data_IF_565532978266
#
_entry.id   IF_565532978266
#
_cell.length_a   1.000
_cell.length_b   1.000
_cell.length_c   1.000
_cell.angle_alpha   90.00
_cell.angle_beta   90.00
_cell.angle_gamma   90.00
#
_symmetry.space_group_name_H-M   'P 1'
#
loop_
_entity.id
_entity.type
_entity.pdbx_description
1 polymer ?
#
# COMPACT_ATOMS: atom_id res chain seq x y z
N UNK A 1 -17.67 12.76 -7.58
CA UNK A 1 -16.86 13.25 -6.88
C UNK A 1 -15.07 12.87 -7.61
N UNK A 2 -14.48 13.88 -7.88
CA UNK A 2 -13.32 13.68 -8.40
C UNK A 2 -12.19 13.78 -7.26
N UNK A 3 -11.34 13.02 -6.77
CA UNK A 3 -10.23 13.08 -5.97
C UNK A 3 -9.24 13.15 -6.72
N UNK A 4 -8.26 14.33 -6.47
CA UNK A 4 -7.24 14.72 -6.88
C UNK A 4 -5.79 14.92 -5.91
N UNK A 5 -5.04 13.54 -6.19
CA UNK A 5 -3.39 13.48 -5.39
C UNK A 5 -2.07 14.14 -6.05
N UNK A 6 -1.86 14.53 -5.30
CA UNK A 6 0.24 15.58 -6.26
C UNK A 6 0.71 14.11 -6.41
N UNK A 7 1.69 14.34 -7.86
CA UNK A 7 2.41 13.48 -8.45
C UNK A 7 3.68 13.61 -7.06
N UNK A 8 4.11 12.00 -7.32
CA UNK A 8 5.24 11.84 -6.87
C UNK A 8 6.78 12.14 -6.62
N UNK A 9 6.88 12.89 -8.27
CA UNK A 9 8.09 13.32 -8.72
C UNK A 9 7.42 14.67 -8.61
N UNK A 10 8.15 15.97 -8.54
CA UNK A 10 8.41 17.24 -8.44
C UNK A 10 9.12 17.39 -9.52
N UNK A 11 8.36 16.74 -10.84
CA UNK A 11 9.11 17.54 -12.41
C UNK A 11 8.52 18.76 -12.78
N UNK A 12 8.73 19.91 -12.83
CA UNK A 12 7.98 20.92 -13.35
C UNK A 12 7.30 20.55 -14.79
N UNK A 13 6.22 20.34 -14.56
CA UNK A 13 5.32 20.10 -16.17
C UNK A 13 4.86 21.33 -16.34
N UNK A 14 4.85 21.60 -17.49
CA UNK A 14 4.21 22.93 -18.42
C UNK A 14 2.66 22.53 -18.63
N UNK A 15 2.44 21.36 -18.50
CA UNK A 15 1.06 21.35 -18.77
C UNK A 15 0.27 21.16 -17.25
N UNK A 16 -0.56 22.01 -16.92
CA UNK A 16 -1.39 21.97 -15.88
C UNK A 16 -2.52 21.10 -15.59
N UNK A 17 -2.72 20.02 -16.76
CA UNK A 17 -3.84 19.17 -17.04
C UNK A 17 -3.09 17.20 -16.36
N UNK A 18 -2.09 17.29 -15.84
CA UNK A 18 -1.45 16.25 -15.27
C UNK A 18 -2.43 15.71 -14.48
N UNK A 19 -4.11 14.95 -14.44
CA UNK A 19 -4.52 14.41 -13.60
C UNK A 19 -4.48 13.09 -13.91
N UNK A 20 -3.20 12.70 -12.77
CA UNK A 20 -2.91 11.49 -12.39
C UNK A 20 -4.31 10.50 -12.44
N UNK A 21 -4.11 9.74 -13.13
CA UNK A 21 -5.12 8.45 -13.44
C UNK A 21 -5.60 8.42 -11.87
N UNK A 22 -7.38 8.21 -12.02
CA UNK A 22 -7.48 7.89 -10.69
C UNK A 22 -6.93 6.53 -9.76
N UNK A 23 -6.49 5.56 -10.88
CA UNK A 23 -5.86 4.90 -10.63
C UNK A 23 -4.42 4.61 -9.86
N UNK A 24 -3.49 5.85 -10.96
CA UNK A 24 -2.37 6.08 -9.79
C UNK A 24 -2.05 6.66 -8.71
N UNK A 25 -3.30 7.79 -8.40
CA UNK A 25 -3.56 8.44 -7.72
C UNK A 25 -3.66 7.25 -5.65
N UNK A 26 -4.63 6.42 -6.82
CA UNK A 26 -4.91 5.45 -5.36
C UNK A 26 -3.63 4.46 -5.35
N UNK A 27 -3.12 4.08 -6.25
CA UNK A 27 -1.88 3.21 -5.96
C UNK A 27 -0.65 3.95 -5.17
N UNK A 28 -0.32 5.21 -5.45
CA UNK A 28 0.75 6.02 -4.74
C UNK A 28 -0.05 6.30 -3.24
N UNK A 29 -1.25 6.47 -3.13
CA UNK A 29 -1.62 6.15 -1.85
C UNK A 29 -1.28 5.28 -0.91
N UNK A 30 -1.57 3.98 -1.63
CA UNK A 30 -1.16 2.65 -1.13
C UNK A 30 0.32 2.36 -0.96
N UNK A 31 1.02 3.30 -1.65
CA UNK A 31 2.18 3.30 -1.17
C UNK A 31 2.25 3.70 -0.05
N UNK A 32 2.12 4.95 -0.48
CA UNK A 32 2.06 5.79 1.46
C UNK A 32 1.71 5.25 2.20
N UNK A 33 0.87 4.89 2.48
CA UNK A 33 -0.09 4.13 3.69
C UNK A 33 1.34 2.71 4.24
N UNK A 34 1.36 2.17 2.89
CA UNK A 34 1.65 0.78 3.54
C UNK A 34 3.58 1.05 3.81
N UNK A 35 4.30 1.79 3.28
CA UNK A 35 5.53 2.53 3.33
C UNK A 35 5.53 3.21 4.53
N UNK A 36 4.42 4.25 4.94
CA UNK A 36 5.04 4.63 6.29
C UNK A 36 4.69 3.87 7.39
N UNK A 37 5.89 4.38 8.23
CA UNK A 37 5.54 3.75 9.73
C UNK A 37 4.83 4.36 10.76
N UNK A 38 3.82 3.09 11.33
CA UNK A 38 2.50 4.02 12.07
C UNK A 38 3.45 4.31 13.14
N UNK A 39 2.90 5.89 13.63
CA UNK A 39 3.39 6.65 14.62
C UNK A 39 4.48 7.86 14.02
N UNK A 40 4.60 7.81 13.25
CA UNK A 40 6.18 8.64 12.22
C UNK A 40 5.28 10.19 11.99
N UNK A 41 4.12 10.39 11.77
CA UNK A 41 3.80 11.43 11.37
C UNK A 41 3.27 12.32 12.69
N UNK A 42 3.88 13.48 13.06
CA UNK A 42 3.40 14.31 14.08
C UNK A 42 1.83 14.58 13.87
N UNK A 43 1.22 14.42 14.97
CA UNK A 43 -0.27 15.07 15.20
C UNK A 43 -1.31 13.84 14.39
N UNK A 44 -0.42 12.90 13.61
CA UNK A 44 -1.19 11.42 13.18
C UNK A 44 -0.70 10.61 13.36
N UNK A 45 -0.52 9.91 14.44
CA UNK A 45 0.06 9.08 15.38
C UNK A 45 -1.07 7.51 14.80
N UNK A 46 -1.79 7.63 14.18
CA UNK A 46 -2.72 6.22 13.85
C UNK A 46 -2.28 5.92 12.28
N UNK A 47 -1.82 7.31 11.83
CA UNK A 47 -1.39 6.92 10.63
C UNK A 47 0.15 5.97 9.54
N UNK A 48 -0.12 4.97 9.07
CA UNK A 48 0.66 4.63 8.28
C UNK A 48 0.56 3.25 8.57
N UNK A 49 1.29 1.93 8.31
CA UNK A 49 0.93 0.73 8.28
C UNK A 49 2.37 0.34 9.51
N UNK A 50 2.57 -0.73 10.48
CA UNK A 50 3.91 -1.70 10.85
C UNK A 50 4.50 -2.54 10.45
N UNK A 51 4.68 -1.84 9.06
CA UNK A 51 5.20 -2.88 8.23
C UNK A 51 6.80 -3.08 8.61
N UNK A 52 7.13 -2.31 9.26
CA UNK A 52 8.71 -2.59 9.65
C UNK A 52 9.08 -3.09 10.76
N UNK A 53 7.82 -3.71 11.36
CA UNK A 53 8.18 -4.46 12.56
C UNK A 53 7.91 -5.63 12.70
N UNK A 54 7.33 -6.15 11.00
CA UNK A 54 7.90 -7.34 10.45
C UNK A 54 8.40 -8.09 9.63
N UNK A 55 9.49 -7.12 8.83
CA UNK A 55 10.58 -7.36 7.89
C UNK A 55 11.57 -7.63 8.27
N UNK A 56 11.91 -7.68 9.58
CA UNK A 56 13.06 -7.99 10.13
C UNK A 56 12.37 -9.18 11.24
N UNK A 57 11.58 -9.94 11.50
CA UNK A 57 11.30 -10.98 12.29
C UNK A 57 11.79 -12.31 11.11
N UNK A 58 12.23 -13.49 12.04
CA UNK A 58 11.87 -14.43 11.64
C UNK A 58 10.90 -14.37 11.16
N UNK A 59 10.33 -14.78 9.88
CA UNK A 59 9.04 -15.17 9.52
C UNK A 59 8.00 -16.39 9.32
N UNK A 60 7.23 -16.59 10.27
CA UNK A 60 6.23 -17.42 10.33
C UNK A 60 4.99 -17.50 9.66
N UNK A 61 3.90 -18.51 9.81
CA UNK A 61 3.07 -18.29 9.28
C UNK A 61 2.05 -16.90 9.97
N UNK A 62 2.00 -17.17 11.26
CA UNK A 62 1.53 -16.33 11.98
C UNK A 62 1.72 -14.93 11.83
N UNK A 63 3.14 -14.70 11.97
CA UNK A 63 3.95 -13.07 11.49
C UNK A 63 3.41 -13.13 10.25
N UNK A 64 3.01 -13.54 9.11
CA UNK A 64 2.53 -13.19 7.86
C UNK A 64 0.79 -13.07 7.90
N UNK A 65 0.54 -14.10 8.54
CA UNK A 65 -1.48 -13.78 8.95
C UNK A 65 -1.13 -12.12 9.90
N UNK A 66 -0.74 -11.87 10.39
CA UNK A 66 -0.52 -10.84 11.53
C UNK A 66 0.04 -9.52 10.44
N UNK A 67 0.66 -9.66 9.66
CA UNK A 67 1.10 -8.94 8.46
C UNK A 67 -0.46 -8.69 7.77
N UNK A 68 -0.84 -9.48 7.06
CA UNK A 68 -1.97 -9.47 6.36
C UNK A 68 -3.14 -8.85 6.38
N UNK A 69 -3.19 -8.47 7.82
CA UNK A 69 -4.23 -8.28 8.59
C UNK A 69 -4.63 -6.94 9.33
N UNK A 70 -2.76 -6.47 9.68
CA UNK A 70 -2.11 -4.75 9.69
C UNK A 70 -2.07 -4.23 8.57
N UNK A 71 -2.00 -4.82 7.10
CA UNK A 71 -2.15 -3.93 6.21
C UNK A 71 -3.40 -3.92 5.69
N UNK A 72 -4.52 -4.88 5.87
CA UNK A 72 -5.88 -5.01 5.58
C UNK A 72 -6.38 -3.71 6.57
N UNK A 73 -6.05 -3.68 7.63
CA UNK A 73 -6.55 -2.62 8.81
C UNK A 73 -6.29 -1.07 8.21
N UNK A 74 -5.20 -0.88 7.97
CA UNK A 74 -4.69 0.49 7.42
C UNK A 74 -5.01 0.55 6.06
N UNK A 75 -5.28 0.05 5.33
CA UNK A 75 -5.88 0.51 4.07
C UNK A 75 -7.56 0.68 3.77
N UNK A 76 -7.66 -0.17 5.04
CA UNK A 76 -9.78 0.00 5.26
C UNK A 76 -9.75 1.52 5.83
N UNK A 77 -8.53 1.70 6.36
CA UNK A 77 -9.11 3.10 7.23
C UNK A 77 -8.56 4.16 6.62
N UNK A 78 -7.62 4.27 6.08
CA UNK A 78 -6.67 5.51 5.33
C UNK A 78 -7.42 5.46 3.88
N UNK A 79 -7.82 4.36 3.03
CA UNK A 79 -7.88 4.61 1.43
C UNK A 79 -9.43 3.74 1.32
N UNK A 80 -10.64 4.85 1.81
CA UNK A 80 -11.51 4.30 1.43
C UNK A 80 -12.04 4.31 0.10
N UNK A 81 -11.66 4.42 -1.03
CA UNK A 81 -11.65 4.73 -2.78
C UNK A 81 -11.62 3.44 -2.82
N UNK A 82 -10.84 2.03 -2.01
CA UNK A 82 -10.98 0.80 -2.47
C UNK A 82 -11.95 -0.14 -1.66
N UNK A 83 -11.84 -1.38 -2.60
CA UNK A 83 -12.64 -2.58 -1.55
C UNK A 83 -11.41 -3.80 -1.56
N UNK A 84 -11.16 -4.01 -0.78
CA UNK A 84 -10.21 -4.79 -0.98
C UNK A 84 -10.66 -6.52 -0.92
N UNK A 85 -10.17 -7.32 -2.10
CA UNK A 85 -10.58 -8.61 -2.54
C UNK A 85 -9.42 -9.72 -1.81
N UNK A 86 -8.45 -9.78 -2.12
CA UNK A 86 -7.36 -10.47 -1.38
C UNK A 86 -6.33 -10.09 -0.98
N UNK A 87 -5.75 -9.99 0.11
CA UNK A 87 -4.05 -9.75 0.81
C UNK A 87 -3.52 -10.69 0.77
N UNK A 88 -1.84 -11.13 0.23
CA UNK A 88 -1.45 -12.74 0.62
C UNK A 88 0.08 -11.92 0.45
N UNK A 89 0.43 -12.30 2.27
CA UNK A 89 1.88 -12.40 2.20
C UNK A 89 2.79 -13.14 2.10
N UNK A 90 3.48 -13.88 1.34
CA UNK A 90 4.41 -14.83 1.11
C UNK A 90 6.40 -14.49 1.09
N UNK A 91 7.32 -15.26 2.00
CA UNK A 91 8.53 -15.20 1.40
C UNK A 91 8.45 -15.87 0.18
N UNK A 92 9.60 -14.98 -0.57
CA UNK A 92 10.19 -15.58 -1.37
C UNK A 92 11.94 -16.26 -1.59
N UNK A 93 11.91 -17.24 -1.18
CA UNK A 93 13.54 -17.48 -0.32
C UNK A 93 14.27 -17.62 -1.44
N UNK A 94 14.09 -17.70 -2.77
CA UNK A 94 15.19 -17.62 -3.76
C UNK A 94 15.52 -16.38 -3.86
N UNK A 95 15.14 -15.37 -3.53
CA UNK A 95 15.43 -14.22 -3.66
C UNK A 95 15.20 -13.48 -2.11
N UNK A 96 15.24 -13.99 -1.42
CA UNK A 96 15.08 -13.09 0.05
C UNK A 96 14.50 -12.02 -0.04
N UNK A 97 13.13 -12.16 -0.38
CA UNK A 97 12.42 -11.45 -0.25
C UNK A 97 10.77 -11.63 0.27
N UNK A 98 10.34 -10.21 0.62
CA UNK A 98 8.69 -10.71 1.39
C UNK A 98 8.09 -10.36 0.18
N UNK A 99 6.82 -11.03 -0.32
CA UNK A 99 6.26 -10.53 -1.72
C UNK A 99 4.64 -10.19 -0.97
N UNK A 100 3.93 -9.07 -1.05
CA UNK A 100 2.85 -9.10 -0.83
C UNK A 100 1.85 -8.38 -1.94
N UNK A 101 1.40 -9.95 -1.81
CA UNK A 101 -0.02 -9.61 -3.54
C UNK A 101 -1.22 -8.82 -3.11
N UNK A 102 -1.57 -7.68 -3.33
CA UNK A 102 -2.80 -7.02 -2.93
C UNK A 102 -4.03 -7.16 -4.07
N UNK A 103 -4.71 -8.07 -4.47
CA UNK A 103 -6.04 -7.73 -5.22
C UNK A 103 -7.47 -6.93 -4.46
N UNK A 104 -7.76 -5.95 -5.74
CA UNK A 104 -8.78 -4.53 -4.92
C UNK A 104 -9.45 -4.27 -6.45
N UNK A 105 -10.33 -3.80 -6.01
CA UNK A 105 -11.26 -2.50 -6.87
C UNK A 105 -11.38 -1.78 -6.35
N UNK A 106 -11.58 -0.78 -7.26
CA UNK A 106 -12.02 0.51 -7.08
C UNK A 106 -13.58 1.30 -7.22
N UNK A 107 -14.11 1.69 -5.91
CA UNK A 107 -15.24 1.72 -5.87
C UNK A 107 -16.13 2.40 -7.10
N UNK A 108 -15.45 3.28 -7.90
CA UNK A 108 -15.48 4.07 -9.08
C UNK A 108 -15.70 3.17 -10.19
N UNK A 109 -14.85 2.11 -10.48
CA UNK A 109 -14.11 0.92 -11.20
C UNK A 109 -13.98 -0.58 -11.44
N UNK A 110 -15.15 -1.23 -11.65
CA UNK A 110 -15.39 -2.91 -11.35
C UNK A 110 -14.34 -3.50 -11.60
N UNK A 111 -13.49 -2.91 -12.64
CA UNK A 111 -12.23 -3.39 -12.88
C UNK A 111 -11.28 -4.28 -11.75
N UNK A 112 -11.19 -5.68 -11.47
CA UNK A 112 -9.63 -6.13 -10.98
C UNK A 112 -8.64 -5.53 -10.94
N UNK A 113 -7.94 -5.26 -9.70
CA UNK A 113 -6.80 -5.08 -9.74
C UNK A 113 -6.01 -5.30 -9.07
N UNK A 114 -4.78 -6.06 -9.28
CA UNK A 114 -3.34 -6.18 -8.36
C UNK A 114 -2.25 -5.70 -8.26
N UNK A 115 -2.11 -5.66 -7.49
CA UNK A 115 -0.66 -4.54 -7.20
C UNK A 115 0.23 -5.40 -6.28
N UNK A 116 1.47 -5.56 -6.49
CA UNK A 116 2.69 -6.31 -5.47
C UNK A 116 3.65 -5.50 -4.88
N UNK A 117 4.08 -5.79 -3.86
CA UNK A 117 5.37 -4.84 -2.78
C UNK A 117 6.02 -6.12 -2.72
N UNK A 118 7.10 -5.54 -2.79
CA UNK A 118 8.40 -6.29 -3.11
C UNK A 118 9.23 -5.58 -2.16
N UNK A 119 9.65 -6.60 -0.58
CA UNK A 119 10.29 -5.92 0.11
C UNK A 119 11.87 -6.65 0.30
N UNK A 120 12.84 -6.25 0.05
CA UNK A 120 14.17 -6.82 -0.26
C UNK A 120 14.48 -6.83 1.36
N UNK A 121 15.24 -8.05 1.68
CA UNK A 121 15.76 -8.37 3.09
C UNK A 121 17.22 -8.41 2.47
N UNK A 122 17.41 -6.96 3.39
CA UNK A 122 19.36 -6.60 3.36
C UNK A 122 19.91 -7.51 4.31
#
# INVERSE_FOLDING_TARGET
MKYIDLPNDLKKSEDLNDYSNNVEAVENSLRNIISTQKGSIPGHPEFGCKTNNFIFRLMNPLVLVLLEEEIRYALTRWETRITIKSIKAYEDLDYNRLVLHLSYTIKADVKGRVYDFIYKKH
#
